data_IF_639251248200
#
_entry.id   IF_639251248200
#
_cell.length_a   1.000
_cell.length_b   1.000
_cell.length_c   1.000
_cell.angle_alpha   90.00
_cell.angle_beta   90.00
_cell.angle_gamma   90.00
#
_symmetry.space_group_name_H-M   'P 1'
#
loop_
_entity.id
_entity.type
_entity.pdbx_description
1 polymer ?
#
# COMPACT_ATOMS: atom_id res chain seq x y z
N UNK A 1 -2.72 18.36 7.83
CA UNK A 1 -3.55 17.10 7.56
C UNK A 1 -1.93 16.01 7.57
N UNK A 2 -2.43 14.66 8.73
CA UNK A 2 -1.14 14.10 8.73
C UNK A 2 -1.02 12.74 7.93
N UNK A 3 -0.28 12.08 8.22
CA UNK A 3 0.40 11.03 7.12
C UNK A 3 -1.06 10.26 7.33
N UNK A 4 -1.06 9.75 8.27
CA UNK A 4 -2.44 9.49 9.27
C UNK A 4 -3.71 9.37 8.11
N UNK A 5 -4.43 10.48 8.38
CA UNK A 5 -5.07 11.08 7.42
C UNK A 5 -5.18 10.79 5.65
N UNK A 6 -4.27 10.62 5.24
CA UNK A 6 -4.25 10.38 3.74
C UNK A 6 -4.45 9.28 3.70
N UNK A 7 -3.44 8.77 4.57
CA UNK A 7 -3.74 6.95 4.19
C UNK A 7 -4.80 6.48 4.80
N UNK A 8 -5.63 6.73 5.45
CA UNK A 8 -7.74 6.82 5.66
C UNK A 8 -8.14 7.11 4.51
N UNK A 9 -7.36 8.18 3.84
CA UNK A 9 -8.27 8.88 2.44
C UNK A 9 -8.17 8.12 1.16
N UNK A 10 -7.01 7.40 1.17
CA UNK A 10 -6.24 6.51 0.43
C UNK A 10 -7.36 5.17 0.06
N UNK A 11 -7.66 4.01 1.76
CA UNK A 11 -8.23 3.24 2.16
C UNK A 11 -9.45 3.56 1.84
N UNK A 12 -10.62 4.60 1.83
CA UNK A 12 -11.73 5.03 1.96
C UNK A 12 -11.99 5.36 0.20
N UNK A 13 -11.18 5.69 -0.68
CA UNK A 13 -11.33 6.16 -1.83
C UNK A 13 -11.23 4.55 -2.81
N UNK A 14 -10.68 3.69 -2.33
CA UNK A 14 -10.07 2.18 -2.54
C UNK A 14 -11.59 1.48 -2.64
N UNK A 15 -12.11 1.29 -1.39
CA UNK A 15 -13.33 1.10 -0.71
C UNK A 15 -14.69 1.47 -2.30
N UNK A 16 -14.52 2.70 -2.57
CA UNK A 16 -15.52 3.23 -3.41
C UNK A 16 -15.56 2.35 -4.68
N UNK A 17 -16.62 1.97 -5.23
CA UNK A 17 -16.30 0.56 -6.18
C UNK A 17 -16.75 1.46 -7.53
N UNK A 18 -15.56 1.34 -8.08
CA UNK A 18 -15.49 1.80 -9.68
C UNK A 18 -15.42 0.62 -10.00
N UNK A 19 -16.16 0.16 -11.18
CA UNK A 19 -16.46 -1.28 -11.86
C UNK A 19 -15.56 -2.08 -12.04
N UNK A 20 -14.32 -1.25 -12.60
CA UNK A 20 -13.42 -2.69 -13.00
C UNK A 20 -11.95 -2.38 -12.66
N UNK A 21 -11.76 -1.32 -11.77
CA UNK A 21 -10.14 -1.15 -11.03
C UNK A 21 -10.33 -1.21 -9.57
N UNK A 22 -10.25 -2.25 -9.13
CA UNK A 22 -10.35 -2.65 -7.56
C UNK A 22 -8.68 -2.81 -7.58
N UNK A 23 -8.15 -1.33 -6.82
CA UNK A 23 -6.87 -1.53 -6.76
C UNK A 23 -6.75 -2.25 -5.17
N UNK A 24 -5.17 -2.86 -4.81
CA UNK A 24 -5.45 -3.44 -3.55
C UNK A 24 -4.18 -2.94 -2.83
N UNK A 25 -4.81 -2.33 -1.15
CA UNK A 25 -2.86 -1.44 -0.66
C UNK A 25 -2.26 -2.84 0.13
N UNK A 26 -1.07 -2.54 0.29
CA UNK A 26 -0.75 -3.04 1.14
C UNK A 26 0.64 -2.04 1.62
N UNK A 27 0.32 -2.16 2.83
CA UNK A 27 1.48 -1.28 3.98
C UNK A 27 2.35 -1.88 4.11
N UNK A 28 3.50 -2.06 4.22
CA UNK A 28 4.71 -2.56 4.46
C UNK A 28 5.17 -2.17 5.89
N UNK A 29 6.14 -3.48 6.46
CA UNK A 29 6.47 -3.25 8.18
C UNK A 29 7.58 -2.45 8.01
N UNK A 30 8.37 -2.46 8.82
CA UNK A 30 9.40 -1.48 8.84
C UNK A 30 10.57 -2.85 8.32
N UNK A 31 11.31 -2.44 7.75
CA UNK A 31 12.09 -3.74 6.78
C UNK A 31 11.52 -4.92 6.08
N UNK A 32 10.34 -4.81 6.12
CA UNK A 32 9.82 -5.46 4.94
C UNK A 32 9.93 -5.07 3.71
N UNK A 33 10.17 -5.70 2.60
CA UNK A 33 9.60 -6.41 1.17
C UNK A 33 8.62 -6.10 0.27
N UNK A 34 8.92 -5.67 -0.55
CA UNK A 34 7.53 -5.83 -1.56
C UNK A 34 7.17 -7.02 -1.32
N UNK A 35 7.60 -7.78 -1.81
CA UNK A 35 7.26 -9.22 -1.56
C UNK A 35 7.18 -10.07 -0.49
N UNK A 36 7.03 -9.90 0.66
CA UNK A 36 7.10 -10.24 2.39
C UNK A 36 5.51 -9.63 2.31
N UNK A 37 5.73 -8.21 2.33
CA UNK A 37 4.24 -7.71 2.15
C UNK A 37 3.14 -8.13 1.28
N UNK A 38 3.16 -8.35 0.23
CA UNK A 38 2.19 -8.91 -0.61
C UNK A 38 1.87 -10.65 -0.43
N UNK A 39 2.94 -10.77 -0.11
CA UNK A 39 2.36 -12.39 0.52
C UNK A 39 1.72 -12.48 2.02
N UNK A 40 1.88 -11.63 2.88
CA UNK A 40 1.85 -11.64 3.93
C UNK A 40 -0.12 -11.08 3.68
N UNK A 41 -0.38 -9.87 2.49
CA UNK A 41 -1.56 -9.42 2.52
C UNK A 41 -2.28 -10.21 1.04
N UNK A 42 -2.16 -12.01 1.19
CA UNK A 42 -2.16 -13.14 0.31
C UNK A 42 -2.76 -12.17 -1.34
N UNK A 43 -1.81 -11.55 -1.57
CA UNK A 43 -2.24 -11.32 -2.94
C UNK A 43 -1.65 -11.27 -4.14
N UNK A 44 -0.70 -12.63 -4.13
CA UNK A 44 -0.09 -13.87 -4.74
C UNK A 44 -0.64 -13.49 -6.30
N UNK A 45 -1.57 -13.90 -5.97
CA UNK A 45 -2.22 -14.05 -7.65
C UNK A 45 -3.01 -12.53 -8.17
N UNK A 46 -3.05 -11.47 -7.57
CA UNK A 46 -3.41 -10.43 -8.70
C UNK A 46 -2.41 -10.15 -8.81
N UNK A 47 -2.95 -9.23 -9.67
CA UNK A 47 -2.39 -8.09 -11.16
C UNK A 47 -1.24 -7.42 -10.20
N UNK A 48 0.01 -7.34 -10.97
CA UNK A 48 1.23 -6.43 -9.93
C UNK A 48 0.77 -4.90 -10.29
N UNK A 49 0.32 -4.41 -11.68
CA UNK A 49 0.03 -3.28 -11.65
C UNK A 49 -1.44 -2.93 -10.94
N UNK A 50 -2.11 -3.61 -10.19
CA UNK A 50 -3.13 -3.11 -9.02
C UNK A 50 -2.81 -3.24 -7.72
N UNK A 51 -1.84 -3.49 -6.97
CA UNK A 51 -1.39 -3.54 -6.29
C UNK A 51 -0.18 -2.32 -6.14
N UNK A 52 -0.67 -1.09 -5.08
CA UNK A 52 -0.31 -0.16 -4.18
C UNK A 52 0.40 -0.94 -3.44
N UNK A 53 1.96 -0.44 -2.86
CA UNK A 53 2.52 -0.35 -1.98
C UNK A 53 3.37 0.60 -1.11
N UNK A 54 2.88 1.01 0.45
CA UNK A 54 3.20 2.35 0.58
C UNK A 54 4.11 1.64 1.95
N UNK A 55 5.07 2.33 1.76
CA UNK A 55 6.37 2.13 3.24
C UNK A 55 6.63 3.88 3.48
N UNK A 56 6.17 3.51 4.96
CA UNK A 56 6.42 4.92 5.79
C UNK A 56 8.28 4.40 6.04
N UNK A 57 8.81 5.75 5.26
CA UNK A 57 10.40 5.49 5.45
C UNK A 57 10.87 6.86 7.06
N UNK A 58 11.28 7.07 7.57
CA UNK A 58 11.88 7.91 8.36
C UNK A 58 12.69 8.75 7.69
N UNK A 59 12.89 10.21 7.67
CA UNK A 59 13.39 11.41 7.03
C UNK A 59 14.99 11.00 7.71
N UNK A 60 15.52 10.31 8.41
CA UNK A 60 16.90 9.97 8.76
C UNK A 60 17.24 8.72 7.55
N UNK A 61 16.42 8.19 6.80
CA UNK A 61 16.69 6.79 6.38
C UNK A 61 16.83 7.21 4.90
N UNK A 62 16.66 8.41 4.03
CA UNK A 62 16.76 8.79 2.76
C UNK A 62 18.40 9.21 2.85
N UNK A 63 18.63 7.98 2.18
CA UNK A 63 19.90 7.91 1.28
C UNK A 63 19.66 8.89 -0.14
N UNK A 64 20.17 9.91 -0.31
CA UNK A 64 20.04 11.07 -0.99
C UNK A 64 21.05 10.51 -1.98
#
# INVERSE_FOLDING_TARGET
MTILTRVEALEAALLKPKEDERYKLVLLKKGESREEGIIRSELQDWPPDKIIVITFVSPKNIDC
#
